data_IF_486627911543
#
_entry.id   IF_486627911543
#
_cell.length_a   1.000
_cell.length_b   1.000
_cell.length_c   1.000
_cell.angle_alpha   90.00
_cell.angle_beta   90.00
_cell.angle_gamma   90.00
#
_symmetry.space_group_name_H-M   'P 1'
#
loop_
_entity.id
_entity.type
_entity.pdbx_description
1 polymer ?
#
# COMPACT_ATOMS: atom_id res chain seq x y z
N UNK A 1 26.54 25.47 -3.84
CA UNK A 1 26.75 24.74 -4.68
C UNK A 1 26.76 23.08 -4.64
N UNK A 2 26.44 22.71 -3.49
CA UNK A 2 26.05 21.39 -2.76
C UNK A 2 24.26 21.46 -3.04
N UNK A 3 23.15 21.55 -3.71
CA UNK A 3 22.09 21.16 -4.13
C UNK A 3 22.17 20.50 -5.48
N UNK A 4 23.03 21.22 -6.59
CA UNK A 4 22.99 20.69 -8.26
C UNK A 4 23.32 18.91 -7.53
N UNK A 5 24.60 18.84 -7.27
CA UNK A 5 24.88 17.48 -6.83
C UNK A 5 23.94 16.29 -6.60
N UNK A 6 23.16 16.97 -5.42
CA UNK A 6 22.60 16.04 -4.51
C UNK A 6 21.35 15.96 -5.77
N UNK A 7 20.67 16.75 -6.68
CA UNK A 7 20.03 16.36 -7.13
C UNK A 7 20.02 15.48 -8.18
N UNK A 8 21.24 15.30 -9.04
CA UNK A 8 21.86 14.65 -9.98
C UNK A 8 21.93 13.46 -9.80
N UNK A 9 22.75 13.01 -8.52
CA UNK A 9 22.09 11.85 -7.44
C UNK A 9 20.98 11.08 -7.19
N UNK A 10 20.05 12.13 -6.65
CA UNK A 10 18.78 11.44 -6.82
C UNK A 10 18.41 10.86 -8.17
N UNK A 11 18.33 11.99 -9.21
CA UNK A 11 17.74 11.47 -10.77
C UNK A 11 18.52 10.21 -10.94
N UNK A 12 20.02 10.35 -11.25
CA UNK A 12 20.38 8.68 -11.56
C UNK A 12 20.42 7.54 -10.73
N UNK A 13 20.04 7.54 -9.23
CA UNK A 13 19.44 6.64 -8.18
C UNK A 13 17.77 6.17 -8.68
N UNK A 14 17.09 7.26 -9.14
CA UNK A 14 15.83 6.57 -9.96
C UNK A 14 15.95 5.91 -10.85
N UNK A 15 16.38 6.90 -11.79
CA UNK A 15 16.98 6.18 -13.25
C UNK A 15 17.71 4.23 -13.03
N UNK A 16 18.58 4.57 -12.26
CA UNK A 16 18.84 3.11 -12.04
C UNK A 16 17.86 1.91 -11.10
N UNK A 17 17.14 2.75 -10.37
CA UNK A 17 15.51 2.09 -9.86
C UNK A 17 14.82 0.89 -10.95
N UNK A 18 14.63 2.44 -11.65
CA UNK A 18 13.68 1.74 -12.83
C UNK A 18 14.09 0.71 -13.86
N UNK A 19 15.68 0.23 -13.54
CA UNK A 19 16.56 -0.45 -14.56
C UNK A 19 16.26 -2.04 -13.83
N UNK A 20 15.44 -2.14 -13.03
CA UNK A 20 15.06 -3.32 -12.05
C UNK A 20 14.30 -3.83 -11.82
N UNK A 21 14.37 -4.97 -12.73
CA UNK A 21 13.54 -5.96 -12.66
C UNK A 21 13.28 -7.18 -12.07
N UNK A 22 11.76 -7.58 -12.10
CA UNK A 22 11.39 -8.74 -11.27
C UNK A 22 11.48 -10.00 -12.29
N UNK A 23 12.56 -11.03 -12.10
CA UNK A 23 12.13 -12.24 -13.18
C UNK A 23 12.85 -13.06 -12.41
N UNK A 24 12.06 -14.40 -12.20
CA UNK A 24 12.19 -15.19 -11.46
C UNK A 24 11.72 -15.06 -10.06
N UNK A 25 11.29 -14.01 -9.26
CA UNK A 25 11.12 -14.09 -8.01
C UNK A 25 12.54 -13.17 -7.60
N UNK A 26 13.68 -12.96 -8.34
CA UNK A 26 14.84 -11.71 -7.88
C UNK A 26 14.56 -10.97 -8.78
N UNK A 27 15.24 -9.82 -8.01
CA UNK A 27 15.35 -8.44 -8.44
C UNK A 27 16.95 -8.55 -9.21
N UNK A 28 17.15 -8.01 -10.41
CA UNK A 28 17.79 -8.18 -11.18
C UNK A 28 17.76 -6.36 -12.51
N UNK A 29 19.06 -6.62 -13.04
CA UNK A 29 19.27 -5.45 -14.00
C UNK A 29 19.75 -6.84 -14.88
N UNK A 30 19.72 -5.89 -16.04
CA UNK A 30 20.28 -6.53 -17.56
C UNK A 30 21.48 -5.93 -17.95
N UNK A 31 22.20 -7.11 -18.98
CA UNK A 31 23.66 -6.84 -19.39
C UNK A 31 23.48 -5.04 -19.64
N UNK A 32 22.65 -4.79 -20.38
CA UNK A 32 22.69 -3.44 -21.51
C UNK A 32 22.50 -2.39 -20.32
N UNK A 33 21.68 -2.19 -19.39
CA UNK A 33 21.46 -1.35 -18.40
C UNK A 33 22.60 -1.33 -17.34
N UNK A 34 23.20 -2.37 -17.13
CA UNK A 34 24.60 -2.27 -16.38
C UNK A 34 25.57 -1.78 -17.23
N UNK A 35 25.66 -1.89 -18.34
CA UNK A 35 27.32 -1.23 -19.37
C UNK A 35 26.70 0.16 -19.25
N UNK A 36 25.45 0.71 -19.38
CA UNK A 36 25.23 2.00 -19.54
C UNK A 36 25.66 2.90 -18.15
N UNK A 37 25.10 2.08 -17.44
CA UNK A 37 25.55 2.33 -15.54
C UNK A 37 26.85 2.61 -15.45
N UNK A 38 27.64 1.49 -15.80
CA UNK A 38 29.00 1.12 -15.89
C UNK A 38 29.83 1.64 -17.15
N UNK A 39 29.07 2.46 -17.62
CA UNK A 39 30.10 3.69 -19.21
C UNK A 39 30.93 2.59 -19.75
N UNK A 40 29.85 1.63 -20.08
CA UNK A 40 30.81 0.39 -20.95
C UNK A 40 30.17 0.36 -22.14
N UNK A 41 30.50 -0.69 -23.02
CA UNK A 41 29.55 -0.90 -24.11
C UNK A 41 29.26 -2.45 -23.63
N UNK A 42 27.99 -2.85 -24.11
CA UNK A 42 27.13 -4.29 -23.44
C UNK A 42 28.18 -5.46 -24.13
N UNK A 43 28.88 -5.36 -25.25
CA UNK A 43 29.63 -6.20 -25.82
C UNK A 43 31.10 -6.41 -25.10
N UNK A 44 31.45 -5.45 -24.00
CA UNK A 44 32.63 -5.01 -23.41
C UNK A 44 32.43 -6.02 -22.04
N UNK A 45 31.31 -5.77 -21.60
CA UNK A 45 31.01 -6.01 -20.52
C UNK A 45 30.58 -7.43 -20.99
N UNK A 46 30.13 -7.84 -21.33
CA UNK A 46 29.49 -9.43 -22.03
C UNK A 46 31.12 -10.28 -22.17
N UNK A 47 32.04 -9.75 -22.81
CA UNK A 47 33.28 -10.54 -23.26
C UNK A 47 34.40 -10.34 -21.24
N UNK A 48 33.90 -9.21 -20.62
CA UNK A 48 34.63 -9.17 -19.49
C UNK A 48 33.98 -10.60 -18.40
N UNK A 49 32.51 -10.99 -18.51
CA UNK A 49 31.85 -11.47 -18.02
C UNK A 49 32.49 -13.24 -18.34
N UNK A 50 32.21 -13.75 -20.05
CA UNK A 50 32.99 -14.64 -20.14
C UNK A 50 34.16 -14.99 -19.95
N UNK A 51 35.08 -13.87 -19.47
CA UNK A 51 36.44 -14.28 -19.37
C UNK A 51 36.77 -14.45 -17.56
N UNK A 52 35.78 -14.29 -17.21
CA UNK A 52 35.87 -14.71 -15.61
C UNK A 52 34.60 -15.23 -14.93
N UNK A 53 34.20 -16.13 -15.90
CA UNK A 53 32.87 -16.84 -15.67
C UNK A 53 32.62 -17.75 -14.92
N UNK A 54 33.97 -18.23 -13.71
CA UNK A 54 34.22 -19.35 -12.88
C UNK A 54 33.57 -18.23 -11.71
N UNK A 55 33.12 -16.28 -11.79
CA UNK A 55 32.99 -15.56 -10.56
C UNK A 55 31.28 -15.02 -10.57
N UNK A 56 30.62 -15.50 -11.93
CA UNK A 56 28.85 -15.61 -12.25
C UNK A 56 28.48 -16.86 -11.82
N UNK A 57 28.60 -17.64 -10.77
CA UNK A 57 27.38 -18.59 -10.90
C UNK A 57 26.24 -18.05 -10.63
N UNK A 58 24.93 -19.38 -11.21
CA UNK A 58 23.64 -18.98 -11.17
C UNK A 58 23.21 -17.86 -10.24
N UNK A 59 23.17 -17.90 -9.04
CA UNK A 59 22.48 -17.05 -8.53
C UNK A 59 23.04 -15.48 -8.56
N UNK A 60 23.88 -15.29 -9.15
CA UNK A 60 24.59 -14.00 -9.69
C UNK A 60 24.27 -14.09 -10.90
N UNK A 61 24.33 -14.60 -11.84
CA UNK A 61 23.74 -13.96 -13.50
C UNK A 61 23.13 -15.11 -14.05
N UNK A 62 22.18 -15.31 -14.79
CA UNK A 62 21.64 -16.20 -15.65
C UNK A 62 21.19 -15.28 -17.01
N UNK A 63 20.74 -16.13 -17.95
CA UNK A 63 20.42 -15.76 -19.14
C UNK A 63 18.98 -15.68 -19.29
N UNK A 64 18.32 -15.16 -19.68
CA UNK A 64 16.86 -15.09 -20.15
C UNK A 64 16.91 -16.27 -21.17
N UNK A 65 15.15 -16.52 -20.77
CA UNK A 65 14.78 -17.11 -21.76
C UNK A 65 14.04 -16.28 -23.04
N UNK A 66 13.48 -16.71 -23.97
CA UNK A 66 12.90 -16.40 -24.94
C UNK A 66 11.54 -15.68 -24.10
N UNK A 67 10.68 -16.41 -23.27
CA UNK A 67 9.05 -16.00 -23.40
C UNK A 67 9.40 -14.72 -21.94
N UNK A 68 10.39 -14.93 -21.24
CA UNK A 68 10.95 -13.64 -20.58
C UNK A 68 11.69 -12.58 -20.85
N UNK A 69 11.90 -12.28 -22.04
CA UNK A 69 12.75 -11.53 -22.82
C UNK A 69 11.13 -11.01 -23.51
N UNK A 70 10.48 -11.49 -23.82
CA UNK A 70 9.18 -11.41 -25.02
C UNK A 70 8.21 -10.16 -23.68
N UNK A 71 7.97 -10.97 -22.32
CA UNK A 71 7.46 -10.37 -21.94
C UNK A 71 7.89 -8.87 -20.71
N UNK A 72 9.01 -8.45 -20.70
CA UNK A 72 9.64 -7.33 -20.99
C UNK A 72 9.26 -6.51 -21.65
N UNK A 73 9.76 -6.84 -22.75
CA UNK A 73 9.04 -6.20 -24.05
C UNK A 73 7.62 -5.22 -24.06
N UNK A 74 6.96 -6.20 -24.08
CA UNK A 74 5.00 -6.52 -24.08
C UNK A 74 4.89 -5.48 -22.70
N UNK A 75 5.16 -5.62 -21.75
CA UNK A 75 5.36 -5.00 -20.75
C UNK A 75 5.60 -3.46 -20.69
N UNK A 76 6.32 -2.57 -21.53
CA UNK A 76 6.79 -1.51 -21.71
C UNK A 76 8.15 -1.25 -20.86
N UNK A 77 8.23 -1.90 -19.80
CA UNK A 77 9.38 -2.03 -18.85
C UNK A 77 10.48 -1.72 -18.94
N UNK A 78 11.14 -1.31 -20.35
CA UNK A 78 12.21 -1.30 -21.16
C UNK A 78 12.85 -0.10 -20.46
N UNK A 79 13.92 0.03 -19.58
CA UNK A 79 14.63 1.07 -18.92
C UNK A 79 15.06 2.81 -19.82
N UNK A 80 14.85 3.91 -19.89
CA UNK A 80 15.29 4.61 -20.59
C UNK A 80 16.49 4.68 -21.19
N UNK A 81 17.47 3.86 -20.57
CA UNK A 81 18.91 3.67 -21.30
C UNK A 81 19.22 2.63 -22.58
N UNK A 82 17.69 1.84 -22.87
CA UNK A 82 17.92 0.85 -23.59
C UNK A 82 17.22 1.35 -25.23
N UNK A 83 16.11 2.43 -25.58
CA UNK A 83 15.95 3.01 -26.47
C UNK A 83 16.63 3.62 -27.63
N UNK A 84 18.34 3.61 -27.36
CA UNK A 84 19.02 3.86 -28.18
C UNK A 84 20.15 2.68 -28.95
N UNK A 85 19.81 1.11 -28.10
CA UNK A 85 20.53 0.00 -27.97
C UNK A 85 19.91 -1.22 -28.40
N UNK A 86 19.08 -0.82 -28.48
CA UNK A 86 17.85 -2.74 -28.95
C UNK A 86 17.92 -2.06 -30.20
N UNK A 87 17.87 -1.21 -31.04
CA UNK A 87 17.60 -1.31 -32.65
C UNK A 87 18.95 -1.91 -33.03
N UNK A 88 20.24 -2.11 -32.79
CA UNK A 88 21.55 -2.57 -32.65
C UNK A 88 21.81 -4.16 -32.39
N UNK A 89 21.08 -4.65 -31.61
CA UNK A 89 21.21 -5.80 -31.05
C UNK A 89 20.66 -6.90 -31.81
N UNK A 90 21.14 -8.23 -32.34
CA UNK A 90 21.02 -9.29 -33.03
C UNK A 90 19.33 -9.82 -32.48
N UNK A 91 18.61 -9.78 -32.57
CA UNK A 91 17.20 -10.03 -32.71
C UNK A 91 17.28 -11.79 -31.67
N UNK A 92 18.25 -12.33 -31.71
CA UNK A 92 18.69 -14.23 -31.48
C UNK A 92 19.62 -14.07 -30.34
N UNK A 93 20.15 -12.80 -29.67
CA UNK A 93 21.17 -12.52 -28.51
C UNK A 93 20.50 -12.30 -27.34
N UNK A 94 19.60 -12.95 -26.36
CA UNK A 94 18.88 -12.65 -25.04
C UNK A 94 19.69 -12.11 -24.16
N UNK A 95 19.38 -11.29 -23.24
CA UNK A 95 20.41 -10.36 -22.23
C UNK A 95 20.68 -11.95 -21.35
N UNK A 96 21.70 -11.20 -20.35
CA UNK A 96 21.87 -11.61 -19.25
C UNK A 96 21.37 -10.47 -18.15
N UNK A 97 21.08 -11.47 -17.17
CA UNK A 97 20.30 -10.76 -16.04
C UNK A 97 21.07 -11.31 -14.63
N UNK A 98 21.30 -10.30 -14.29
CA UNK A 98 22.88 -9.92 -13.07
C UNK A 98 21.63 -9.52 -11.33
N UNK A 99 21.96 -10.19 -10.91
CA UNK A 99 21.33 -10.07 -9.32
C UNK A 99 21.99 -9.36 -8.61
N UNK A 100 21.92 -8.20 -7.48
CA UNK A 100 22.81 -7.48 -6.21
C UNK A 100 24.04 -8.04 -6.61
N UNK A 101 24.16 -9.36 -6.41
CA UNK A 101 25.69 -9.93 -5.92
C UNK A 101 26.60 -10.02 -6.91
N UNK A 102 25.72 -10.20 -9.05
CA UNK A 102 25.84 -10.08 -9.95
C UNK A 102 26.67 -8.77 -10.12
N UNK A 103 25.50 -7.60 -10.06
CA UNK A 103 26.07 -6.11 -10.65
C UNK A 103 27.62 -5.80 -9.54
N UNK A 104 27.78 -6.41 -8.85
CA UNK A 104 28.86 -5.76 -7.89
C UNK A 104 29.86 -6.28 -8.10
N UNK A 105 29.68 -7.72 -8.39
CA UNK A 105 31.24 -8.88 -8.67
C UNK A 105 31.70 -8.49 -10.62
N UNK A 106 30.43 -7.43 -10.76
CA UNK A 106 30.93 -7.02 -12.63
C UNK A 106 31.69 -5.39 -12.20
N UNK A 107 31.67 -4.90 -11.53
CA UNK A 107 32.41 -3.97 -11.10
C UNK A 107 33.63 -4.41 -10.72
N UNK A 108 33.89 -5.20 -9.82
CA UNK A 108 35.12 -5.64 -9.98
C UNK A 108 36.01 -6.59 -10.73
N UNK A 109 34.94 -6.93 -12.08
CA UNK A 109 35.77 -7.52 -13.08
C UNK A 109 35.96 -6.71 -13.90
N UNK A 110 35.25 -5.39 -14.15
CA UNK A 110 35.03 -4.42 -14.95
C UNK A 110 36.82 -3.17 -14.93
N UNK A 111 37.09 -3.38 -13.45
CA UNK A 111 38.12 -2.60 -13.12
C UNK A 111 38.43 -1.27 -13.46
N UNK A 112 37.19 -0.55 -13.71
CA UNK A 112 37.22 0.91 -14.24
C UNK A 112 37.10 1.86 -12.80
N UNK A 113 37.32 3.28 -12.45
CA UNK A 113 36.89 4.03 -11.61
C UNK A 113 35.71 4.29 -11.53
N UNK A 114 35.11 4.77 -12.53
CA UNK A 114 33.72 4.61 -13.21
C UNK A 114 33.23 3.55 -12.35
N UNK A 115 33.13 2.18 -12.90
CA UNK A 115 32.69 1.57 -12.39
C UNK A 115 32.59 0.94 -11.00
N UNK A 116 33.49 1.12 -10.40
CA UNK A 116 33.67 1.13 -9.02
C UNK A 116 32.74 2.32 -8.11
N UNK A 117 32.66 3.51 -8.48
CA UNK A 117 31.93 4.36 -8.05
C UNK A 117 30.10 4.13 -8.33
N UNK A 118 30.22 3.68 -9.95
CA UNK A 118 29.07 3.39 -10.03
C UNK A 118 28.30 1.92 -8.96
N UNK A 119 29.17 1.23 -8.77
CA UNK A 119 28.66 -0.38 -8.14
C UNK A 119 28.22 0.25 -6.70
N UNK A 120 28.78 1.32 -5.96
CA UNK A 120 28.01 1.42 -4.91
C UNK A 120 26.18 2.29 -5.23
N UNK A 121 26.50 2.69 -6.30
CA UNK A 121 25.23 3.10 -6.57
C UNK A 121 23.65 2.09 -7.06
N UNK A 122 24.24 1.37 -7.71
CA UNK A 122 24.06 -0.12 -7.89
C UNK A 122 22.98 -0.68 -6.74
N UNK A 123 24.28 -0.33 -6.01
CA UNK A 123 23.67 -1.52 -4.63
C UNK A 123 22.93 -0.54 -3.67
N UNK A 124 22.92 0.33 -3.43
CA UNK A 124 21.98 1.15 -3.02
C UNK A 124 20.79 1.31 -3.56
N UNK A 125 20.53 1.36 -4.80
CA UNK A 125 19.38 1.42 -5.64
C UNK A 125 18.50 -0.15 -5.57
N UNK A 126 19.34 -1.58 -5.23
CA UNK A 126 18.97 -2.79 -4.76
C UNK A 126 18.22 -2.95 -3.58
N UNK A 127 19.02 -1.92 -2.23
CA UNK A 127 18.83 -2.33 -1.30
C UNK A 127 17.32 -1.38 -0.93
N UNK A 128 17.26 0.10 -1.53
CA UNK A 128 16.36 0.77 -1.36
C UNK A 128 14.98 0.12 -2.02
N UNK A 129 15.19 -0.39 -3.50
CA UNK A 129 14.06 -1.49 -3.77
C UNK A 129 13.26 -2.42 -2.91
N UNK A 130 14.70 -3.15 -2.03
CA UNK A 130 13.99 -4.41 -1.16
C UNK A 130 13.53 -3.79 0.02
N UNK A 131 14.18 -2.70 0.70
CA UNK A 131 13.30 -1.93 1.65
C UNK A 131 12.05 -1.18 0.79
N UNK A 132 11.66 -0.78 -0.24
CA UNK A 132 10.18 -0.23 -0.92
C UNK A 132 8.98 -1.47 -0.67
N UNK A 133 9.49 -3.25 -0.92
CA UNK A 133 9.23 -3.71 -0.98
C UNK A 133 8.59 -4.31 0.39
N UNK A 134 9.69 -4.44 1.46
CA UNK A 134 9.03 -4.91 2.58
C UNK A 134 8.23 -3.75 3.29
N UNK A 135 8.52 -2.21 2.99
CA UNK A 135 7.31 -1.37 3.38
C UNK A 135 6.49 -1.66 3.03
N UNK A 136 5.59 -2.31 1.52
CA UNK A 136 4.61 -2.15 1.08
C UNK A 136 3.96 -3.59 1.60
N UNK A 137 4.41 -4.75 2.07
CA UNK A 137 4.30 -6.19 2.66
C UNK A 137 3.84 -5.66 3.95
N UNK A 138 4.65 -4.62 4.65
CA UNK A 138 4.21 -4.33 5.79
C UNK A 138 2.63 -3.11 5.95
N UNK A 139 2.39 -2.33 4.83
CA UNK A 139 1.79 -1.95 4.59
C UNK A 139 0.10 -2.78 4.75
N UNK A 140 0.38 -3.60 3.81
CA UNK A 140 -0.93 -4.62 3.30
C UNK A 140 -1.35 -5.32 4.76
N UNK A 141 -0.42 -6.05 5.50
CA UNK A 141 -0.52 -6.36 6.56
C UNK A 141 -1.61 -5.39 7.74
N UNK A 142 -1.21 -4.23 7.84
CA UNK A 142 -1.85 -3.01 8.71
C UNK A 142 -3.23 -2.91 7.92
N UNK A 143 -3.17 -3.06 6.63
CA UNK A 143 -4.41 -2.17 5.90
C UNK A 143 -5.48 -3.94 6.67
N UNK A 144 -5.32 -4.75 6.29
CA UNK A 144 -6.06 -5.73 6.61
C UNK A 144 -6.40 -5.72 7.94
N UNK A 145 -5.05 -5.99 9.43
CA UNK A 145 -5.80 -5.42 10.37
C UNK A 145 -6.74 -4.42 10.95
N UNK A 146 -6.72 -3.08 9.97
CA UNK A 146 -7.28 -2.16 10.04
C UNK A 146 -9.22 -2.27 9.50
N UNK A 147 -8.99 -3.26 8.59
CA UNK A 147 -10.11 -3.72 7.84
C UNK A 147 -10.86 -4.75 9.44
N UNK A 148 -9.98 -5.52 9.89
CA UNK A 148 -11.28 -6.41 11.22
C UNK A 148 -11.47 -5.29 12.30
N UNK A 149 -10.45 -4.29 12.27
CA UNK A 149 -11.07 -3.55 12.99
C UNK A 149 -12.16 -2.40 13.45
N UNK A 150 -12.66 -2.31 11.72
CA UNK A 150 -13.44 -1.76 11.41
C UNK A 150 -15.04 -2.33 11.68
N UNK A 151 -14.42 -4.06 11.42
CA UNK A 151 -15.89 -4.61 10.95
C UNK A 151 -16.13 -5.17 13.02
N UNK A 152 -15.50 -4.94 13.94
CA UNK A 152 -15.55 -5.08 14.89
C UNK A 152 -16.04 -3.64 15.70
N UNK A 153 -15.97 -2.99 15.06
CA UNK A 153 -16.58 -1.48 14.82
C UNK A 153 -18.15 -1.86 14.62
N UNK A 154 -17.95 -1.92 13.22
CA UNK A 154 -19.46 -1.79 13.22
C UNK A 154 -20.31 -2.54 13.31
N UNK A 155 -20.16 -3.97 14.32
CA UNK A 155 -20.18 -4.97 15.15
C UNK A 155 -21.16 -4.45 16.41
N UNK A 156 -20.48 -3.48 17.10
CA UNK A 156 -20.23 -2.85 18.07
C UNK A 156 -21.08 -1.92 18.32
N UNK A 157 -21.40 -0.84 16.72
CA UNK A 157 -22.40 -0.02 16.50
C UNK A 157 -23.55 -0.50 16.87
N UNK A 158 -24.13 -1.61 15.60
CA UNK A 158 -25.34 -2.83 15.50
C UNK A 158 -25.77 -2.86 16.97
N UNK A 159 -25.09 -3.67 17.90
CA UNK A 159 -25.40 -4.10 19.45
C UNK A 159 -25.87 -2.73 19.96
N UNK A 160 -25.15 -1.73 19.92
CA UNK A 160 -25.55 -0.07 20.44
C UNK A 160 -26.77 -0.01 20.42
N UNK A 161 -27.22 0.27 18.74
CA UNK A 161 -28.57 0.65 17.52
C UNK A 161 -29.31 -0.09 18.58
N UNK A 162 -29.21 -1.72 18.86
CA UNK A 162 -29.84 -2.66 20.08
C UNK A 162 -30.99 -2.23 20.18
N UNK A 163 -29.78 -2.26 21.68
CA UNK A 163 -30.21 -1.66 22.66
C UNK A 163 -30.67 -0.42 23.31
N UNK A 164 -30.13 1.03 22.50
CA UNK A 164 -30.98 1.74 22.16
C UNK A 164 -32.48 1.67 21.68
N UNK A 165 -33.07 1.27 21.21
CA UNK A 165 -34.01 0.64 20.20
C UNK A 165 -35.03 0.32 21.56
N UNK A 166 -34.45 -0.77 22.12
CA UNK A 166 -35.02 -1.12 23.33
C UNK A 166 -35.44 -0.46 24.53
N UNK A 167 -34.18 0.30 25.08
CA UNK A 167 -34.29 1.81 25.89
C UNK A 167 -35.57 2.67 25.16
N UNK A 168 -35.89 2.96 24.15
CA UNK A 168 -36.31 3.89 23.77
C UNK A 168 -38.26 3.12 24.01
N UNK A 169 -38.11 1.63 23.32
CA UNK A 169 -39.40 1.00 23.48
C UNK A 169 -40.12 1.34 24.66
N UNK A 170 -38.93 0.84 25.77
CA UNK A 170 -39.63 0.91 26.99
C UNK A 170 -39.69 2.03 27.83
N UNK A 171 -39.16 3.30 27.03
CA UNK A 171 -39.80 4.63 27.69
C UNK A 171 -41.06 5.11 26.91
N UNK A 172 -41.24 4.76 25.79
CA UNK A 172 -42.58 4.89 25.45
C UNK A 172 -43.67 4.40 25.73
N UNK A 173 -42.99 2.91 26.31
CA UNK A 173 -44.55 2.35 27.33
C UNK A 173 -44.12 3.01 28.43
N UNK A 174 -43.58 3.42 29.38
CA UNK A 174 -43.30 4.03 30.57
C UNK A 174 -44.36 5.21 30.21
N UNK A 175 -44.48 6.67 29.26
CA UNK A 175 -44.85 7.64 28.57
C UNK A 175 -46.22 7.44 28.66
N UNK A 176 -46.53 6.13 28.04
CA UNK A 176 -48.16 5.92 27.71
C UNK A 176 -48.71 5.35 29.07
N UNK A 177 -48.28 4.51 30.27
CA UNK A 177 -48.48 4.64 31.71
C UNK A 177 -49.20 5.64 32.38
N UNK A 178 -47.90 6.50 32.29
CA UNK A 178 -47.82 8.34 32.96
C UNK A 178 -49.35 8.80 32.21
N UNK A 179 -49.05 8.85 30.84
CA UNK A 179 -50.63 9.46 30.20
C UNK A 179 -51.72 8.77 30.93
N UNK A 180 -51.97 7.27 30.93
CA UNK A 180 -53.31 6.96 31.37
C UNK A 180 -53.16 7.44 32.35
N UNK A 181 -52.52 7.51 33.72
CA UNK A 181 -52.54 7.98 34.81
C UNK A 181 -53.10 9.21 35.06
N UNK A 182 -52.38 9.79 34.21
CA UNK A 182 -52.72 11.63 34.10
C UNK A 182 -54.10 11.23 33.78
N UNK A 183 -54.68 11.20 32.90
CA UNK A 183 -56.28 11.20 32.78
C UNK A 183 -57.08 10.54 33.64
N UNK A 184 -56.31 9.67 34.72
CA UNK A 184 -57.21 9.19 35.53
C UNK A 184 -57.55 10.72 36.73
N UNK A 185 -56.28 10.97 36.74
CA UNK A 185 -56.13 11.90 37.92
C UNK A 185 -56.88 13.23 37.42
N UNK A 186 -57.09 13.65 36.28
CA UNK A 186 -57.98 14.63 35.59
C UNK A 186 -59.61 14.31 35.90
N UNK A 187 -59.91 12.83 35.23
CA UNK A 187 -61.25 12.72 35.73
C UNK A 187 -61.88 12.48 36.72
N UNK A 188 -60.92 12.13 38.16
CA UNK A 188 -61.38 12.34 39.18
C UNK A 188 -61.10 13.85 39.77
N UNK A 189 -60.63 14.34 39.18
CA UNK A 189 -60.52 16.03 39.57
C UNK A 189 -62.03 16.61 39.08
N UNK A 190 -62.25 16.48 37.63
CA UNK A 190 -63.65 17.06 37.29
C UNK A 190 -64.41 16.39 38.27
N UNK A 191 -65.21 15.15 38.11
CA UNK A 191 -65.68 14.66 39.31
C UNK A 191 -66.10 15.19 40.35
N UNK A 192 -65.08 15.42 40.88
CA UNK A 192 -64.57 16.39 42.88
C UNK A 192 -65.33 17.75 42.12
N UNK A 193 -64.97 18.53 41.27
CA UNK A 193 -65.72 19.65 41.11
C UNK A 193 -66.97 19.55 40.71
N UNK A 194 -67.89 18.74 39.95
CA UNK A 194 -69.25 18.48 39.86
C UNK A 194 -69.45 18.21 40.62
N UNK A 195 -68.77 17.67 41.90
CA UNK A 195 -69.79 17.19 43.22
C UNK A 195 -69.38 18.48 43.93
N UNK A 196 -68.62 19.47 43.89
CA UNK A 196 -68.60 20.61 44.51
C UNK A 196 -69.66 21.55 44.87
N UNK A 197 -69.99 21.72 43.16
CA UNK A 197 -71.28 22.46 42.49
C UNK A 197 -72.57 22.28 42.84
N UNK A 198 -72.97 21.71 43.32
CA UNK A 198 -74.20 21.17 44.21
C UNK A 198 -74.44 22.60 45.28
N UNK A 199 -75.73 23.31 44.45
CA UNK A 199 -76.04 24.29 45.26
C UNK A 199 -76.70 23.38 46.68
N UNK A 200 -76.12 24.29 47.95
CA UNK A 200 -76.36 23.92 48.83
C UNK A 200 -77.99 24.49 49.39
N UNK A 201 -78.67 23.89 49.47
CA UNK A 201 -80.11 23.91 50.23
C UNK A 201 -79.67 24.54 51.17
N UNK A 202 -81.05 25.94 50.39
CA UNK A 202 -81.10 26.99 51.51
C UNK A 202 -81.85 26.49 52.78
N UNK A 203 -81.20 26.31 54.43
CA UNK A 203 -82.16 26.11 55.35
C UNK A 203 -82.68 27.09 55.68
N UNK A 204 -84.18 27.09 55.42
CA UNK A 204 -85.31 28.36 55.66
C UNK A 204 -85.42 27.96 57.21
N UNK A 205 -85.33 29.16 58.01
CA UNK A 205 -86.13 29.31 58.83
C UNK A 205 -87.40 29.75 59.15
N UNK A 206 -88.69 29.08 59.13
CA UNK A 206 -89.96 29.01 58.81
C UNK A 206 -90.19 30.74 60.65
N UNK A 207 -90.77 31.61 60.43
CA UNK A 207 -91.01 32.36 61.25
C UNK A 207 -92.38 31.58 61.12
#
# INVERSE_FOLDING_TARGET
MSDGLTIQKNTLLSDIKSAIYDIRGQKVMLDYDLACVYGVKTATLNQAVKRNLERFPEDFMFRLTVDEWEDIIKSGMISQFVTSSMEKRKKTALPYAFTEHGAVMLASVLRSPSAIQMSVMVTRAFIAMRQAISTLLSMDLKVEQLSHKVDQLNNYIEEILHDQNDVNQMQEQTNNEIAIQIQAINDALDQLRVAQSHPRTPIGYKK
#
